data_IF_435497080199
#
_entry.id   IF_435497080199
#
_cell.length_a   1.000
_cell.length_b   1.000
_cell.length_c   1.000
_cell.angle_alpha   90.00
_cell.angle_beta   90.00
_cell.angle_gamma   90.00
#
_symmetry.space_group_name_H-M   'P 1'
#
loop_
_entity.id
_entity.type
_entity.pdbx_description
1 polymer ?
#
# COMPACT_ATOMS: atom_id res chain seq x y z
N UNK A 1 46.50 -12.78 0.99
CA UNK A 1 45.45 -12.42 2.00
C UNK A 1 44.85 -10.74 2.00
N UNK A 2 45.56 -10.20 1.93
CA UNK A 2 45.30 -8.55 1.67
C UNK A 2 44.35 -8.30 0.80
N UNK A 3 43.71 -8.36 -0.20
CA UNK A 3 42.76 -7.83 -1.07
C UNK A 3 41.42 -8.51 -0.93
N UNK A 4 41.24 -9.38 -0.35
CA UNK A 4 39.69 -9.28 0.73
C UNK A 4 39.72 -8.43 1.28
N UNK A 5 40.81 -8.05 2.70
CA UNK A 5 39.99 -6.98 3.41
C UNK A 5 39.77 -5.48 2.58
N UNK A 6 40.52 -5.34 1.63
CA UNK A 6 39.93 -3.58 1.05
C UNK A 6 38.68 -4.07 0.81
N UNK A 7 38.26 -4.92 -0.02
CA UNK A 7 36.86 -5.31 -1.02
C UNK A 7 35.84 -5.39 0.38
N UNK A 8 36.27 -6.05 1.42
CA UNK A 8 34.96 -5.92 3.03
C UNK A 8 35.12 -4.68 3.41
N UNK A 9 35.87 -3.76 3.40
CA UNK A 9 35.56 -2.49 3.94
C UNK A 9 35.41 -1.50 3.02
N UNK A 10 34.49 -1.47 1.25
CA UNK A 10 34.36 -1.17 0.44
C UNK A 10 32.75 -1.26 0.56
N UNK A 11 32.36 -2.51 0.88
CA UNK A 11 31.36 -3.27 0.68
C UNK A 11 30.49 -3.06 2.29
N UNK A 12 31.28 -2.97 3.03
CA UNK A 12 30.52 -2.45 4.69
C UNK A 12 30.32 -0.49 4.31
N UNK A 13 31.48 0.30 3.57
CA UNK A 13 31.12 1.62 3.84
C UNK A 13 30.05 1.59 2.52
N UNK A 14 29.55 0.95 2.09
CA UNK A 14 28.64 0.90 0.83
C UNK A 14 27.48 1.05 1.41
N UNK A 15 27.42 -0.73 2.35
CA UNK A 15 25.98 -0.49 2.93
C UNK A 15 25.92 0.23 4.24
N UNK A 16 26.65 0.73 4.94
CA UNK A 16 26.35 1.63 5.85
C UNK A 16 25.84 3.09 5.30
N UNK A 17 26.26 3.67 4.30
CA UNK A 17 26.27 4.37 3.42
C UNK A 17 24.80 4.76 2.24
N UNK A 18 24.60 3.53 1.93
CA UNK A 18 22.86 2.98 1.39
C UNK A 18 21.95 3.00 2.60
N UNK A 19 22.48 2.61 3.91
CA UNK A 19 21.60 2.27 5.09
C UNK A 19 21.00 3.59 5.53
N UNK A 20 22.47 4.80 5.82
CA UNK A 20 22.11 5.91 6.35
C UNK A 20 21.65 6.64 5.50
N UNK A 21 21.22 6.70 4.19
CA UNK A 21 20.27 7.37 3.08
C UNK A 21 19.13 7.05 3.07
N UNK A 22 18.50 5.63 2.98
CA UNK A 22 17.43 5.57 3.24
C UNK A 22 16.82 5.72 4.28
N UNK A 23 17.17 5.73 5.61
CA UNK A 23 16.75 6.53 6.66
C UNK A 23 16.74 8.15 6.55
N UNK A 24 17.96 8.50 5.96
CA UNK A 24 17.74 9.49 5.76
C UNK A 24 16.89 10.77 5.05
N UNK A 25 16.06 9.62 4.22
CA UNK A 25 15.18 10.15 2.98
C UNK A 25 14.05 9.94 3.87
N UNK A 26 14.00 8.73 4.55
CA UNK A 26 12.54 8.59 5.16
C UNK A 26 12.59 9.73 6.00
N UNK A 27 13.03 10.03 6.92
CA UNK A 27 13.18 11.28 7.98
C UNK A 27 12.96 12.58 7.36
N UNK A 28 13.71 13.28 6.19
CA UNK A 28 13.22 13.86 5.39
C UNK A 28 12.00 14.24 5.00
N UNK A 29 11.38 12.84 4.31
CA UNK A 29 9.95 12.92 4.01
C UNK A 29 9.04 13.01 5.07
N UNK A 30 9.49 12.61 6.23
CA UNK A 30 8.40 12.60 7.39
C UNK A 30 8.70 13.95 7.71
N UNK A 31 9.86 14.47 8.14
CA UNK A 31 9.68 16.11 8.38
C UNK A 31 8.61 17.03 6.69
N UNK A 32 8.80 16.65 6.05
CA UNK A 32 8.52 17.51 4.66
C UNK A 32 6.82 16.96 5.16
N UNK A 33 6.44 16.33 5.00
CA UNK A 33 4.61 15.79 5.48
C UNK A 33 4.35 16.07 6.70
N UNK A 34 4.86 16.45 7.96
CA UNK A 34 4.85 16.80 8.65
C UNK A 34 4.70 18.68 8.82
N UNK A 35 5.36 19.43 8.01
CA UNK A 35 5.50 20.70 7.39
C UNK A 35 4.17 21.08 6.43
N UNK A 36 4.10 20.17 5.43
CA UNK A 36 2.97 20.31 4.33
C UNK A 36 1.88 20.33 5.49
N UNK A 37 1.35 19.30 6.25
CA UNK A 37 0.13 18.75 7.02
C UNK A 37 0.14 20.08 8.16
N UNK A 38 1.00 20.90 8.48
CA UNK A 38 0.80 21.36 9.69
C UNK A 38 0.03 22.92 9.18
N UNK A 39 -0.28 23.33 8.21
CA UNK A 39 -1.29 24.41 7.78
C UNK A 39 -2.62 23.56 7.68
N UNK A 40 -3.15 22.63 7.27
CA UNK A 40 -4.26 22.12 7.77
C UNK A 40 -4.92 21.90 9.15
N UNK A 41 -3.71 21.34 9.64
CA UNK A 41 -3.63 21.26 11.67
C UNK A 41 -4.31 22.48 12.09
N UNK A 42 -3.18 23.63 11.76
CA UNK A 42 -3.86 25.17 12.14
C UNK A 42 -4.87 25.58 12.14
N UNK A 43 -5.46 25.41 10.69
CA UNK A 43 -6.64 26.13 10.13
C UNK A 43 -8.12 25.11 10.96
N UNK A 44 -7.70 23.82 10.89
CA UNK A 44 -9.37 23.14 11.28
C UNK A 44 -9.30 22.76 12.61
N UNK A 45 -7.81 22.86 13.46
CA UNK A 45 -7.72 21.95 14.67
C UNK A 45 -8.51 20.51 14.90
N UNK A 46 -9.37 20.07 16.25
CA UNK A 46 -9.81 18.85 16.39
C UNK A 46 -11.19 18.80 15.05
N UNK A 47 -11.58 20.20 14.64
CA UNK A 47 -12.80 19.83 13.73
C UNK A 47 -12.23 19.10 12.63
N UNK A 48 -11.14 18.76 12.12
CA UNK A 48 -9.98 18.42 10.68
C UNK A 48 -10.71 16.82 10.97
N UNK A 49 -10.78 16.02 11.78
CA UNK A 49 -11.44 14.92 12.14
C UNK A 49 -12.64 14.38 12.36
N UNK A 50 -13.73 15.41 12.67
CA UNK A 50 -14.87 15.01 11.87
C UNK A 50 -15.34 16.08 11.12
N UNK A 51 -14.70 16.92 10.37
CA UNK A 51 -15.44 17.31 9.37
C UNK A 51 -15.87 16.50 7.83
N UNK A 52 -16.89 16.38 7.57
CA UNK A 52 -17.39 15.75 6.50
C UNK A 52 -16.53 16.47 4.83
N UNK A 53 -16.34 17.45 5.38
CA UNK A 53 -16.42 18.42 3.73
C UNK A 53 -14.75 18.56 3.21
N UNK A 54 -14.80 18.75 2.10
CA UNK A 54 -13.53 18.28 1.53
C UNK A 54 -13.59 19.16 0.23
N UNK A 55 -13.18 20.34 0.40
CA UNK A 55 -13.01 21.50 -0.25
C UNK A 55 -11.83 22.30 -0.69
N UNK A 56 -10.85 21.81 -1.46
CA UNK A 56 -9.47 22.46 -1.05
C UNK A 56 -9.55 23.68 -2.06
N UNK A 57 -10.52 24.06 -2.97
CA UNK A 57 -10.77 25.54 -3.30
C UNK A 57 -11.04 26.44 -2.44
N UNK A 58 -12.13 26.44 -2.01
CA UNK A 58 -12.17 26.88 -1.04
C UNK A 58 -11.41 27.03 0.76
N UNK A 59 -10.62 26.13 0.67
CA UNK A 59 -9.64 26.09 1.49
C UNK A 59 -10.63 25.19 3.36
N UNK A 60 -10.79 24.16 2.60
CA UNK A 60 -11.73 23.37 3.62
C UNK A 60 -11.03 21.96 3.99
N UNK A 61 -10.49 21.43 4.55
CA UNK A 61 -10.30 20.56 4.77
C UNK A 61 -10.82 19.20 6.06
N UNK A 62 -11.79 18.84 6.04
CA UNK A 62 -12.31 17.40 6.34
C UNK A 62 -11.48 16.07 6.31
N UNK A 63 -11.39 15.23 6.90
CA UNK A 63 -10.27 13.57 7.25
C UNK A 63 -11.31 13.08 7.43
N UNK A 64 -12.68 13.27 8.37
CA UNK A 64 -13.60 12.13 8.34
C UNK A 64 -13.86 11.02 7.27
N UNK A 65 -14.42 11.37 6.15
CA UNK A 65 -14.16 10.41 4.86
C UNK A 65 -13.49 9.82 4.46
N UNK A 66 -12.00 10.46 4.61
CA UNK A 66 -11.15 9.74 3.94
C UNK A 66 -10.16 8.74 5.43
N UNK A 67 -10.45 9.30 6.42
CA UNK A 67 -10.18 8.11 7.78
C UNK A 67 -10.97 6.80 7.62
N UNK A 68 -12.45 7.04 7.51
CA UNK A 68 -14.00 6.34 7.67
C UNK A 68 -13.51 5.43 6.06
N UNK A 69 -13.36 6.02 4.92
CA UNK A 69 -13.46 5.15 3.91
C UNK A 69 -12.30 3.68 4.00
N UNK A 70 -11.10 4.40 4.36
CA UNK A 70 -9.42 3.88 4.50
C UNK A 70 -9.76 2.25 6.00
N UNK A 71 -10.38 2.75 6.69
CA UNK A 71 -10.81 1.93 7.88
C UNK A 71 -11.89 0.70 7.29
N UNK A 72 -12.93 1.30 6.66
CA UNK A 72 -13.80 0.41 6.57
C UNK A 72 -13.66 -0.52 5.46
N UNK A 73 -12.61 0.41 3.81
CA UNK A 73 -12.55 -0.85 3.07
C UNK A 73 -11.12 -1.65 3.09
N UNK A 74 -10.46 -1.19 4.06
CA UNK A 74 -9.25 -2.23 4.84
C UNK A 74 -10.20 -3.15 5.17
N UNK A 75 -10.91 -3.14 6.59
CA UNK A 75 -11.43 -3.63 6.70
C UNK A 75 -12.49 -5.19 6.61
N UNK A 76 -13.11 -4.33 5.21
CA UNK A 76 -13.60 -5.55 4.65
C UNK A 76 -13.15 -6.29 3.79
N UNK A 77 -11.76 -5.45 3.15
CA UNK A 77 -10.70 -6.20 2.22
C UNK A 77 -10.15 -7.03 3.09
N UNK A 78 -9.75 -7.20 4.54
CA UNK A 78 -9.38 -8.42 5.51
C UNK A 78 -10.28 -9.43 5.48
N UNK A 79 -11.43 -9.08 6.12
CA UNK A 79 -12.88 -9.56 6.67
C UNK A 79 -12.84 -10.60 4.78
N UNK A 80 -12.79 -10.26 3.72
CA UNK A 80 -12.29 -10.91 2.52
C UNK A 80 -11.41 -11.87 1.86
N UNK A 81 -10.43 -11.27 2.32
CA UNK A 81 -9.30 -12.00 1.63
C UNK A 81 -8.64 -12.56 2.50
N UNK A 82 -8.70 -12.45 4.34
CA UNK A 82 -7.65 -13.35 5.04
C UNK A 82 -8.55 -15.02 4.80
N UNK A 83 -9.70 -15.03 4.66
CA UNK A 83 -9.99 -16.50 4.79
C UNK A 83 -9.96 -17.00 3.75
N UNK A 84 -10.03 -16.77 2.60
CA UNK A 84 -9.77 -17.14 1.19
C UNK A 84 -7.86 -17.24 1.25
N UNK A 85 -7.34 -16.37 1.42
CA UNK A 85 -6.28 -16.57 1.66
C UNK A 85 -5.66 -17.91 2.59
N UNK A 86 -5.80 -18.00 3.76
CA UNK A 86 -6.10 -19.34 4.33
C UNK A 86 -6.16 -20.39 3.73
N UNK A 87 -7.73 -20.60 3.12
CA UNK A 87 -7.94 -21.58 2.41
C UNK A 87 -6.97 -21.64 1.62
N UNK A 88 -6.82 -21.04 0.69
CA UNK A 88 -5.35 -21.64 -0.52
C UNK A 88 -4.30 -21.65 0.31
N UNK A 89 -3.79 -21.52 0.91
CA UNK A 89 -2.52 -21.93 1.60
C UNK A 89 -2.31 -22.94 2.48
N UNK A 90 -4.15 -23.67 2.76
CA UNK A 90 -3.78 -24.87 3.32
C UNK A 90 -4.16 -25.80 2.08
N UNK A 91 -4.97 -25.40 1.13
CA UNK A 91 -5.14 -25.91 -0.19
C UNK A 91 -3.54 -26.76 -0.56
N UNK A 92 -2.85 -25.47 -1.09
CA UNK A 92 -1.43 -25.29 -1.73
C UNK A 92 -0.53 -26.73 -0.58
N UNK A 93 -0.46 -26.38 0.74
CA UNK A 93 0.25 -27.15 1.71
C UNK A 93 0.01 -28.60 1.61
N UNK A 94 -1.31 -28.59 2.24
CA UNK A 94 -1.73 -30.28 2.59
C UNK A 94 -2.63 -30.92 1.64
N UNK A 95 -3.30 -30.43 0.20
CA UNK A 95 -3.82 -31.05 -0.67
C UNK A 95 -3.19 -31.29 -1.92
N UNK A 96 -2.63 -29.98 -2.20
CA UNK A 96 -2.19 -30.10 -3.71
C UNK A 96 -1.00 -30.89 -4.02
N UNK A 97 -1.07 -31.49 -4.96
CA UNK A 97 0.34 -32.60 -4.95
C UNK A 97 0.35 -32.58 -6.98
N UNK A 98 1.98 -32.89 -6.76
CA UNK A 98 2.35 -32.57 -8.35
C UNK A 98 2.49 -31.59 -9.19
N UNK A 99 1.88 -32.15 -10.11
CA UNK A 99 2.14 -30.87 -11.56
C UNK A 99 0.72 -30.24 -10.74
N UNK A 100 -0.44 -29.78 -10.22
CA UNK A 100 -1.01 -28.83 -10.09
C UNK A 100 -0.51 -27.79 -9.10
N UNK A 101 -0.18 -28.26 -7.45
CA UNK A 101 0.67 -27.54 -7.02
C UNK A 101 1.91 -26.62 -7.95
N UNK A 102 2.28 -26.94 -8.69
CA UNK A 102 3.68 -26.11 -9.17
C UNK A 102 2.69 -24.95 -10.06
N UNK A 103 1.56 -25.39 -10.95
CA UNK A 103 0.78 -24.68 -11.76
C UNK A 103 0.30 -23.76 -10.54
N UNK A 104 -0.11 -23.40 -9.68
CA UNK A 104 -0.70 -23.18 -8.91
C UNK A 104 0.07 -22.11 -8.02
N UNK A 105 1.47 -22.51 -7.61
CA UNK A 105 2.34 -21.98 -7.39
C UNK A 105 2.53 -20.76 -8.19
N UNK A 106 3.36 -21.13 -9.41
CA UNK A 106 3.43 -20.18 -10.67
C UNK A 106 2.18 -19.06 -10.71
N UNK A 107 1.17 -19.08 -10.84
CA UNK A 107 -0.28 -18.56 -10.74
C UNK A 107 -0.06 -17.18 -9.84
N UNK A 108 -0.41 -18.16 -8.88
CA UNK A 108 0.01 -17.08 -7.33
C UNK A 108 1.42 -16.31 -7.59
N UNK A 109 2.25 -16.67 -7.81
CA UNK A 109 3.79 -15.88 -7.67
C UNK A 109 3.64 -14.87 -8.95
N UNK A 110 3.29 -15.42 -10.23
CA UNK A 110 2.84 -14.18 -11.36
C UNK A 110 2.01 -13.13 -11.04
N UNK A 111 0.83 -13.20 -10.24
CA UNK A 111 -0.11 -12.02 -9.56
C UNK A 111 0.70 -11.49 -8.76
N UNK A 112 1.38 -12.00 -7.47
CA UNK A 112 1.97 -11.35 -6.40
C UNK A 112 2.75 -10.39 -7.50
N UNK A 113 3.29 -10.37 -8.18
CA UNK A 113 4.22 -9.96 -9.10
C UNK A 113 3.76 -8.65 -9.38
N UNK A 114 2.55 -8.88 -10.30
CA UNK A 114 1.77 -7.47 -10.75
C UNK A 114 1.82 -6.30 -10.08
N UNK A 115 2.50 -5.16 -10.67
CA UNK A 115 2.37 -3.72 -10.05
C UNK A 115 0.96 -3.23 -9.40
N UNK A 116 0.84 -2.81 -8.05
CA UNK A 116 -0.08 -2.21 -7.72
C UNK A 116 -0.78 -0.81 -8.29
N UNK A 117 0.25 -0.50 -9.46
CA UNK A 117 -0.28 0.55 -10.39
C UNK A 117 -0.84 -0.27 -11.26
N UNK A 118 -1.25 -1.09 -11.81
CA UNK A 118 -1.66 -2.00 -13.38
C UNK A 118 -3.23 -2.31 -12.31
N UNK A 119 -3.25 -2.97 -11.31
CA UNK A 119 -4.70 -3.30 -10.40
C UNK A 119 -5.27 -1.84 -10.26
N UNK A 120 -4.75 -0.68 -9.97
CA UNK A 120 -5.55 0.33 -9.76
C UNK A 120 -6.19 0.72 -11.26
N UNK A 121 -5.08 0.79 -12.02
CA UNK A 121 -6.01 1.31 -13.31
C UNK A 121 -6.59 0.10 -13.77
N UNK A 122 -6.92 -1.20 -13.83
CA UNK A 122 -7.60 -1.89 -13.52
C UNK A 122 -9.28 -1.97 -13.43
N UNK A 123 -9.06 -1.35 -12.12
CA UNK A 123 -10.14 -0.63 -10.99
C UNK A 123 -10.53 0.45 -11.58
N UNK A 124 -9.79 1.78 -12.28
CA UNK A 124 -10.92 2.72 -13.20
C UNK A 124 -11.00 2.37 -14.32
N UNK A 125 -10.65 1.17 -15.15
CA UNK A 125 -11.24 1.19 -16.84
C UNK A 125 -12.00 -0.06 -16.37
N UNK A 126 -12.07 -1.06 -15.89
CA UNK A 126 -12.90 -2.25 -15.33
C UNK A 126 -13.96 -1.67 -14.72
N UNK A 127 -14.17 -1.97 -13.59
CA UNK A 127 -14.43 -1.87 -12.17
C UNK A 127 -15.07 -0.61 -12.19
N UNK A 128 -14.53 0.58 -12.20
CA UNK A 128 -15.59 1.74 -12.34
C UNK A 128 -16.59 1.94 -13.24
N UNK A 129 -16.41 1.58 -14.65
CA UNK A 129 -17.65 1.50 -15.60
C UNK A 129 -18.87 0.63 -14.88
N UNK A 130 -18.41 -0.79 -14.64
CA UNK A 130 -19.27 -1.89 -13.85
C UNK A 130 -20.13 -0.94 -12.57
N UNK A 131 -19.28 -0.85 -11.84
CA UNK A 131 -19.92 -0.29 -10.78
C UNK A 131 -20.87 0.89 -11.22
N UNK A 132 -20.65 1.57 -12.21
CA UNK A 132 -21.27 3.03 -12.47
C UNK A 132 -22.75 2.82 -13.40
N UNK A 133 -22.54 1.41 -14.24
CA UNK A 133 -23.83 1.17 -14.79
C UNK A 133 -24.48 0.06 -14.09
N UNK A 134 -24.42 -0.90 -13.15
CA UNK A 134 -25.05 -1.86 -12.86
C UNK A 134 -25.10 -1.39 -10.99
N UNK A 135 -24.35 -0.98 -10.13
CA UNK A 135 -24.98 -0.89 -8.98
C UNK A 135 -25.02 0.22 -8.41
N UNK A 136 -24.65 1.63 -8.85
CA UNK A 136 -25.40 2.79 -8.07
C UNK A 136 -25.33 3.39 -9.73
N UNK A 137 -26.06 3.37 -10.48
CA UNK A 137 -26.72 3.96 -11.62
C UNK A 137 -26.98 5.53 -11.28
N UNK A 138 -26.14 6.08 -11.97
CA UNK A 138 -26.06 7.61 -11.49
C UNK A 138 -26.77 8.26 -13.01
#
# INVERSE_FOLDING_TARGET
MKYRDYSNKIFGFVLKLSATLSLSIIILLFIVLVKQSFLAIKTFKLKFFVDTNWDPVFGKFGALPFIYGTLLTSFLSLLISTPISICVALFLSEFATGKIKEYLSVVISLLAAIPSVIYGLWGIFVLAPIMRNYVYPV
#
